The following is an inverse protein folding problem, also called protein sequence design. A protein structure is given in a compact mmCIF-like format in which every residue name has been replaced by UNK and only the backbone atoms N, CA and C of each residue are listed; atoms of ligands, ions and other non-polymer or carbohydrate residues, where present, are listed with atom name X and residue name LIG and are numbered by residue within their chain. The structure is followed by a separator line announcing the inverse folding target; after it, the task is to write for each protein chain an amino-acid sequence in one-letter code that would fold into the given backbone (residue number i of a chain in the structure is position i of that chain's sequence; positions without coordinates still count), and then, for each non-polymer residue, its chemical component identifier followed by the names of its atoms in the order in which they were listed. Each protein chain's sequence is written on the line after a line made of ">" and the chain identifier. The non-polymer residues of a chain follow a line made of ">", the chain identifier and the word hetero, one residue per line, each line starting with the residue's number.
data_IF_652896377847
#
_entry.id   IF_652896377847
#
_cell.length_a   1.000
_cell.length_b   1.000
_cell.length_c   1.000
_cell.angle_alpha   90.00
_cell.angle_beta   90.00
_cell.angle_gamma   90.00
#
_symmetry.space_group_name_H-M   'P 1'
#
loop_
_entity.id
_entity.type
_entity.pdbx_description
1 polymer ?
#
# COMPACT_ATOMS: atom_id res chain seq x y z
N UNK A 1 30.68 12.66 -5.93
CA UNK A 1 29.60 11.77 -7.39
C UNK A 1 29.03 12.27 -7.85
N UNK A 2 28.81 11.72 -9.30
CA UNK A 2 27.68 12.47 -9.88
C UNK A 2 26.94 11.73 -10.18
N UNK A 3 25.71 11.86 -9.28
CA UNK A 3 24.17 10.54 -9.19
C UNK A 3 23.98 10.95 -10.75
N UNK A 4 23.53 9.89 -11.51
CA UNK A 4 22.92 9.80 -12.77
C UNK A 4 21.33 9.67 -12.44
N UNK A 5 20.51 10.92 -12.51
CA UNK A 5 19.35 10.86 -12.41
C UNK A 5 18.48 11.15 -14.10
N UNK A 6 17.76 10.73 -14.52
CA UNK A 6 17.34 10.99 -15.45
C UNK A 6 16.71 12.42 -15.72
N UNK A 7 16.81 12.83 -16.59
CA UNK A 7 16.52 14.40 -17.14
C UNK A 7 14.91 14.49 -16.62
N UNK A 8 14.40 13.67 -16.84
CA UNK A 8 12.79 13.45 -16.75
C UNK A 8 12.20 13.04 -15.38
N UNK A 9 13.54 12.80 -14.56
CA UNK A 9 12.73 12.57 -12.52
C UNK A 9 13.15 14.00 -12.03
N UNK A 10 12.47 14.04 -10.93
CA UNK A 10 12.79 14.79 -10.09
C UNK A 10 13.20 13.77 -8.25
N UNK A 11 14.10 14.50 -8.16
CA UNK A 11 14.23 13.84 -6.54
C UNK A 11 13.17 14.65 -5.88
N UNK A 12 12.60 13.71 -5.04
CA UNK A 12 11.39 13.62 -4.16
C UNK A 12 11.83 13.73 -2.49
N UNK A 13 12.54 12.44 -2.01
CA UNK A 13 13.18 12.04 -0.81
C UNK A 13 14.75 11.40 -1.24
N UNK A 14 14.80 11.87 -0.21
CA UNK A 14 16.48 11.10 -0.05
C UNK A 14 16.95 10.30 1.39
N UNK A 15 16.71 9.07 1.38
CA UNK A 15 16.45 8.27 2.84
C UNK A 15 18.31 8.06 3.21
N UNK A 16 18.44 8.26 4.00
CA UNK A 16 20.09 8.11 4.32
C UNK A 16 19.97 6.39 5.14
N UNK A 17 20.97 6.05 4.50
CA UNK A 17 20.70 4.16 4.87
C UNK A 17 22.09 4.04 5.62
N UNK A 18 23.30 4.67 5.43
CA UNK A 18 24.11 4.62 5.96
C UNK A 18 25.03 5.67 5.97
N UNK A 19 26.27 6.24 6.96
CA UNK A 19 27.36 7.08 6.85
C UNK A 19 28.77 6.41 7.25
N UNK A 20 29.65 7.58 6.46
CA UNK A 20 30.79 6.97 6.68
C UNK A 20 31.77 8.16 6.70
N UNK A 21 32.02 8.05 7.79
CA UNK A 21 33.16 10.04 8.46
C UNK A 21 34.89 9.25 7.78
N UNK A 22 35.13 9.94 7.45
CA UNK A 22 37.00 9.50 7.17
C UNK A 22 37.28 7.87 6.31
N UNK A 23 36.36 7.21 5.60
CA UNK A 23 36.58 6.28 5.16
C UNK A 23 36.14 5.47 6.63
N UNK A 24 35.84 5.40 7.19
CA UNK A 24 35.20 4.41 8.30
C UNK A 24 34.25 3.29 8.27
N UNK A 25 33.70 2.83 9.40
CA UNK A 25 33.03 1.57 8.96
C UNK A 25 31.48 2.34 8.68
N UNK A 26 30.43 1.91 8.15
CA UNK A 26 29.09 2.44 7.93
C UNK A 26 28.49 2.77 9.21
N UNK A 27 27.74 3.80 9.66
CA UNK A 27 26.96 4.16 10.59
C UNK A 27 25.79 3.90 10.20
N UNK A 28 25.03 3.78 10.87
CA UNK A 28 23.65 3.19 10.65
C UNK A 28 22.80 3.97 11.75
N UNK A 29 22.90 5.14 12.24
CA UNK A 29 22.79 6.10 12.95
C UNK A 29 22.62 7.71 12.54
N UNK A 30 22.29 8.60 13.37
CA UNK A 30 22.52 10.20 13.49
C UNK A 30 23.73 10.59 13.70
N UNK A 31 24.64 10.93 13.50
CA UNK A 31 26.25 11.62 13.05
C UNK A 31 26.58 12.69 13.57
N UNK A 32 24.86 13.49 14.36
CA UNK A 32 25.40 14.73 14.07
C UNK A 32 26.26 15.29 15.42
N UNK A 33 26.94 16.06 15.98
CA UNK A 33 27.94 16.61 16.17
C UNK A 33 29.55 15.27 16.26
N UNK A 34 29.55 14.49 15.22
CA UNK A 34 30.72 13.81 15.14
C UNK A 34 31.56 14.42 14.20
N UNK A 35 32.68 14.68 14.55
CA UNK A 35 33.95 15.45 13.43
C UNK A 35 34.24 14.57 12.66
N UNK A 36 34.72 15.04 11.39
CA UNK A 36 35.43 14.08 10.53
C UNK A 36 35.66 15.23 9.35
N UNK A 37 36.79 15.05 8.19
CA UNK A 37 37.17 15.49 7.54
C UNK A 37 36.45 15.54 5.85
N UNK A 38 35.72 13.78 5.79
CA UNK A 38 35.00 13.77 4.86
C UNK A 38 33.89 13.04 5.24
N UNK A 39 32.59 13.32 5.02
CA UNK A 39 31.14 12.40 4.91
C UNK A 39 31.29 12.06 3.88
N UNK A 40 31.13 10.43 4.11
CA UNK A 40 30.45 10.06 2.59
C UNK A 40 28.50 9.70 3.11
N UNK A 41 27.81 9.66 2.59
CA UNK A 41 26.11 9.41 2.75
C UNK A 41 26.43 8.09 1.80
N UNK A 42 25.55 6.87 1.73
CA UNK A 42 25.20 6.23 1.40
C UNK A 42 23.12 6.45 1.82
N UNK A 43 22.89 6.24 0.53
CA UNK A 43 21.00 6.54 0.84
C UNK A 43 20.30 6.19 -0.61
N UNK A 44 19.06 6.31 -0.24
CA UNK A 44 18.23 5.50 -1.06
C UNK A 44 17.82 7.19 -2.00
N UNK A 45 17.41 7.45 -3.44
CA UNK A 45 16.87 8.32 -3.71
C UNK A 45 15.54 7.79 -4.37
N UNK A 46 14.98 8.86 -3.64
CA UNK A 46 12.86 8.43 -4.28
C UNK A 46 12.80 9.12 -5.71
N UNK A 47 12.42 8.93 -6.85
CA UNK A 47 12.90 9.78 -7.82
C UNK A 47 10.66 9.82 -8.55
N UNK A 48 10.51 10.94 -8.85
CA UNK A 48 8.83 10.59 -9.84
C UNK A 48 9.09 11.55 -10.72
N UNK A 49 8.54 11.18 -12.06
CA UNK A 49 8.35 11.85 -13.19
C UNK A 49 8.12 13.56 -13.39
N UNK A 50 9.24 14.54 -13.49
CA UNK A 50 9.00 15.23 -13.32
C UNK A 50 7.01 16.42 -13.74
N UNK A 51 6.59 15.50 -14.70
CA UNK A 51 4.90 16.08 -15.34
C UNK A 51 4.10 15.68 -14.20
N UNK A 52 3.95 14.44 -13.72
CA UNK A 52 3.52 13.58 -12.75
C UNK A 52 3.89 14.86 -10.73
N UNK A 53 4.95 14.89 -10.95
CA UNK A 53 5.14 15.86 -9.95
C UNK A 53 4.81 17.35 -9.90
N UNK A 54 5.03 17.85 -11.28
CA UNK A 54 4.92 19.54 -11.25
C UNK A 54 2.79 18.99 -11.36
N UNK A 55 2.54 18.21 -11.87
CA UNK A 55 0.33 18.06 -12.12
C UNK A 55 -0.12 18.22 -10.19
N UNK A 56 0.51 17.39 -9.60
CA UNK A 56 0.31 17.35 -8.16
C UNK A 56 0.68 19.73 -7.33
N UNK A 57 1.73 19.27 -8.32
CA UNK A 57 1.97 20.91 -7.40
C UNK A 57 1.29 22.01 -7.97
N UNK A 58 0.46 21.95 -9.19
CA UNK A 58 -0.07 23.14 -10.43
C UNK A 58 -1.95 22.66 -9.74
N UNK A 59 -2.17 21.85 -9.01
CA UNK A 59 -3.55 21.74 -8.38
C UNK A 59 -3.23 22.23 -7.11
N UNK A 60 -2.87 22.03 -6.38
CA UNK A 60 -2.10 23.04 -4.91
C UNK A 60 -2.37 24.34 -4.85
N UNK A 61 -1.46 24.80 -5.64
CA UNK A 61 -0.81 26.36 -5.71
C UNK A 61 -2.35 26.67 -6.39
N UNK A 62 -3.12 26.16 -7.40
CA UNK A 62 -4.51 26.76 -8.00
C UNK A 62 -5.27 26.72 -7.08
N UNK A 63 -5.74 25.54 -6.18
CA UNK A 63 -6.49 26.08 -4.95
C UNK A 63 -5.85 27.53 -4.31
N UNK A 64 -4.91 27.60 -4.52
CA UNK A 64 -4.22 28.74 -3.52
C UNK A 64 -3.45 28.34 -1.78
N UNK A 65 -3.37 27.09 -2.12
CA UNK A 65 -2.57 26.63 -0.93
C UNK A 65 -1.02 26.59 -1.42
N UNK A 66 -0.19 27.04 0.09
CA UNK A 66 1.34 26.69 -0.01
C UNK A 66 1.62 25.35 0.21
N UNK A 67 2.74 24.66 -0.51
CA UNK A 67 3.15 23.38 -0.40
C UNK A 67 4.44 23.27 0.30
N UNK A 68 4.36 22.87 1.79
CA UNK A 68 4.99 22.80 2.94
C UNK A 68 6.38 21.85 2.55
N UNK A 69 5.90 20.26 1.92
CA UNK A 69 6.72 19.49 2.04
C UNK A 69 6.19 18.36 0.78
N UNK A 70 6.75 17.64 0.46
CA UNK A 70 6.22 16.47 -0.33
C UNK A 70 7.16 15.22 -0.09
N UNK A 71 6.19 14.03 -0.09
CA UNK A 71 6.91 12.82 0.77
C UNK A 71 5.72 11.83 -0.22
N UNK A 72 6.20 10.70 -0.54
CA UNK A 72 5.97 9.68 -1.09
C UNK A 72 4.86 8.69 0.41
N UNK A 73 4.40 8.14 -0.31
CA UNK A 73 2.78 7.59 0.72
C UNK A 73 3.47 6.36 1.37
N UNK A 74 4.51 5.66 1.16
CA UNK A 74 5.29 4.17 1.67
C UNK A 74 6.13 5.43 2.81
N UNK A 75 6.35 6.46 2.46
CA UNK A 75 7.57 7.16 4.04
C UNK A 75 6.21 7.38 5.01
N UNK A 76 5.17 8.10 4.51
CA UNK A 76 4.39 8.91 5.20
C UNK A 76 3.49 7.68 6.50
N UNK A 77 3.30 6.30 5.59
CA UNK A 77 2.89 5.73 6.04
C UNK A 77 3.64 4.62 6.87
N UNK A 78 5.15 4.59 6.99
CA UNK A 78 6.18 4.18 7.87
C UNK A 78 6.06 5.05 9.06
N UNK A 79 5.13 6.44 8.88
CA UNK A 79 5.40 6.68 10.77
C UNK A 79 4.55 6.25 11.47
N UNK A 80 3.33 5.38 10.71
CA UNK A 80 2.11 5.06 11.80
C UNK A 80 2.69 3.64 12.08
N UNK A 81 2.65 3.09 10.78
CA UNK A 81 2.79 1.58 10.69
C UNK A 81 4.53 0.42 10.77
N UNK A 82 5.26 1.38 10.86
CA UNK A 82 6.50 1.01 11.18
C UNK A 82 6.89 1.45 12.81
N UNK A 83 6.96 0.27 13.55
CA UNK A 83 7.49 0.31 14.83
C UNK A 83 9.31 -0.25 14.77
N UNK A 84 10.13 0.94 15.28
CA UNK A 84 11.34 0.98 15.38
C UNK A 84 12.17 0.04 15.92
N UNK A 85 11.00 -0.03 17.25
CA UNK A 85 11.75 -0.63 18.26
C UNK A 85 11.78 -2.16 18.06
N UNK A 86 10.80 -2.86 17.54
CA UNK A 86 9.91 -3.90 16.67
C UNK A 86 11.18 -5.02 16.83
N UNK A 87 11.05 -5.97 17.80
CA UNK A 87 12.03 -7.13 17.40
C UNK A 87 11.77 -8.13 15.92
N UNK A 88 10.45 -7.37 15.00
CA UNK A 88 10.58 -7.99 14.10
C UNK A 88 10.89 -6.78 12.62
N UNK A 89 12.60 -7.36 12.56
CA UNK A 89 13.28 -6.18 11.32
C UNK A 89 12.40 -5.64 10.20
N UNK A 90 11.83 -6.68 9.87
CA UNK A 90 11.18 -6.12 8.36
C UNK A 90 9.72 -6.79 8.23
N UNK A 91 9.06 -5.83 7.26
CA UNK A 91 7.60 -5.94 7.22
C UNK A 91 7.46 -5.26 6.05
N UNK A 92 6.19 -5.93 5.73
CA UNK A 92 5.49 -5.45 3.96
C UNK A 92 4.40 -5.07 4.11
N UNK A 93 4.20 -3.64 3.57
CA UNK A 93 3.06 -2.95 3.51
C UNK A 93 2.21 -3.64 2.44
N UNK A 94 0.92 -3.76 2.17
CA UNK A 94 0.02 -3.93 1.09
C UNK A 94 -1.05 -2.78 1.07
N UNK A 95 -0.69 -1.81 0.26
CA UNK A 95 -2.04 -0.82 0.33
C UNK A 95 -2.55 -1.16 -1.26
N UNK A 96 -4.26 -1.71 -0.41
CA UNK A 96 -5.10 -2.38 -1.86
C UNK A 96 -6.22 -1.68 -2.27
N UNK A 97 -5.49 -0.52 -3.01
CA UNK A 97 -6.37 0.17 -3.64
C UNK A 97 -7.26 0.37 -4.64
N UNK A 98 -8.23 0.93 -5.30
CA UNK A 98 -9.15 0.64 -6.36
C UNK A 98 -8.44 0.42 -7.58
N UNK A 99 -7.40 1.02 -8.15
CA UNK A 99 -6.63 0.54 -9.46
C UNK A 99 -5.69 -0.35 -9.13
N UNK A 100 -5.34 -0.15 -8.15
CA UNK A 100 -3.27 -1.02 -8.12
C UNK A 100 -3.51 -1.54 -6.70
N UNK A 101 -2.74 -1.94 -6.46
CA UNK A 101 -1.59 -2.62 -5.12
C UNK A 101 -0.41 -2.07 -5.32
N UNK A 102 -0.30 -0.66 -4.24
CA UNK A 102 1.39 -0.90 -3.69
C UNK A 102 1.74 -1.37 -2.54
N UNK A 103 2.91 -1.94 -3.05
CA UNK A 103 3.52 -3.14 -2.04
C UNK A 103 4.76 -2.46 -1.47
N UNK A 104 5.11 -2.01 -0.62
CA UNK A 104 6.24 -1.15 0.56
C UNK A 104 7.01 -2.37 1.13
N UNK A 105 8.12 -2.82 1.20
CA UNK A 105 8.82 -3.18 1.71
C UNK A 105 10.06 -2.22 3.04
N UNK A 106 9.77 -2.65 4.34
CA UNK A 106 10.58 -2.24 4.98
C UNK A 106 11.87 -3.14 6.06
N UNK A 107 12.78 -2.46 5.94
CA UNK A 107 13.89 -3.28 6.83
C UNK A 107 14.21 -2.77 7.66
N UNK A 108 14.47 -2.77 9.27
CA UNK A 108 15.04 -2.09 10.12
C UNK A 108 14.49 -0.73 10.10
N UNK A 109 13.52 -0.46 10.19
CA UNK A 109 12.50 0.82 9.82
C UNK A 109 12.71 1.90 8.24
N UNK A 110 13.80 1.25 7.60
CA UNK A 110 14.04 1.92 6.49
C UNK A 110 13.11 1.39 5.31
N UNK A 111 12.61 2.21 4.27
CA UNK A 111 12.08 1.86 3.34
C UNK A 111 13.41 1.08 2.10
N UNK A 112 12.88 -0.15 1.20
CA UNK A 112 13.96 -1.21 0.96
C UNK A 112 13.59 -0.70 -0.43
N UNK A 113 12.57 -1.22 -0.70
CA UNK A 113 11.75 -1.25 -2.09
C UNK A 113 9.87 -1.31 -2.36
N UNK A 114 9.94 -0.51 -3.39
CA UNK A 114 8.17 -0.76 -3.60
C UNK A 114 7.93 -1.59 -4.83
N UNK A 115 6.63 -1.74 -4.91
CA UNK A 115 6.61 -2.72 -6.23
C UNK A 115 4.83 -2.38 -6.33
N UNK A 116 4.49 -1.92 -7.48
CA UNK A 116 2.89 -1.83 -8.33
C UNK A 116 2.24 -2.95 -8.87
N UNK A 117 1.25 -3.34 -8.36
CA UNK A 117 0.61 -4.48 -9.06
C UNK A 117 -0.51 -3.70 -9.66
N UNK A 118 -0.73 -4.12 -11.11
CA UNK A 118 -2.09 -3.52 -11.46
C UNK A 118 -3.35 -3.96 -11.48
N UNK A 119 -3.49 -4.79 -9.95
CA UNK A 119 -4.74 -5.19 -9.57
C UNK A 119 -5.20 -4.28 -8.63
N UNK A 120 -6.29 -3.37 -8.87
CA UNK A 120 -6.84 -3.01 -7.21
C UNK A 120 -8.48 -3.91 -6.82
N UNK A 121 -9.22 -3.21 -5.98
CA UNK A 121 -10.78 -3.84 -5.75
C UNK A 121 -11.63 -3.23 -6.68
N UNK A 122 -11.28 -2.12 -7.76
CA UNK A 122 -12.54 -2.56 -8.83
C UNK A 122 -12.36 -3.05 -9.79
N UNK A 123 -10.94 -4.42 -10.14
CA UNK A 123 -10.75 -5.17 -10.90
C UNK A 123 -12.10 -6.32 -10.53
N UNK A 124 -12.34 -6.15 -9.16
CA UNK A 124 -13.37 -7.33 -8.62
C UNK A 124 -14.92 -7.04 -9.29
N UNK A 125 -14.93 -5.50 -8.55
CA UNK A 125 -16.71 -5.18 -8.88
C UNK A 125 -16.54 -5.20 -10.69
N UNK A 126 -15.59 -4.89 -11.55
CA UNK A 126 -15.78 -5.25 -12.87
C UNK A 126 -16.39 -6.53 -13.34
N UNK A 127 -15.69 -7.55 -12.24
CA UNK A 127 -16.22 -9.24 -12.87
C UNK A 127 -17.46 -9.34 -11.91
N UNK A 128 -17.52 -8.87 -11.37
CA UNK A 128 -19.07 -9.06 -10.64
C UNK A 128 -19.88 -8.46 -11.98
N UNK A 129 -20.18 -6.85 -11.94
CA UNK A 129 -21.12 -6.19 -13.38
C UNK A 129 -20.54 -7.25 -14.46
N UNK A 130 -19.66 -7.94 -15.06
CA UNK A 130 -19.75 -8.36 -16.02
C UNK A 130 -20.48 -9.75 -15.81
N UNK A 131 -20.25 -11.17 -14.61
CA UNK A 131 -20.72 -12.00 -14.63
C UNK A 131 -22.34 -11.79 -14.34
N UNK A 132 -22.66 -10.97 -13.66
CA UNK A 132 -23.89 -10.54 -13.63
C UNK A 132 -24.98 -9.50 -14.40
N UNK A 133 -24.23 -9.03 -15.29
CA UNK A 133 -24.84 -8.19 -16.42
C UNK A 133 -25.51 -6.75 -15.53
N UNK A 134 -24.79 -6.46 -14.46
CA UNK A 134 -25.28 -5.38 -13.50
C UNK A 134 -24.16 -4.32 -13.76
N UNK A 135 -25.00 -2.90 -13.50
CA UNK A 135 -23.79 -1.90 -13.28
C UNK A 135 -23.12 -1.87 -12.30
N UNK A 136 -21.93 -0.85 -12.96
CA UNK A 136 -20.34 -0.89 -11.77
C UNK A 136 -21.01 -0.41 -10.56
N UNK A 137 -22.04 0.42 -10.10
CA UNK A 137 -22.38 1.17 -8.76
C UNK A 137 -22.84 0.35 -8.30
N UNK A 138 -23.67 -0.91 -8.83
CA UNK A 138 -24.55 -2.05 -8.18
C UNK A 138 -23.41 -2.94 -7.65
N UNK A 139 -22.41 -3.44 -8.78
CA UNK A 139 -21.77 -4.71 -8.62
C UNK A 139 -20.59 -3.98 -7.10
N UNK A 140 -20.26 -2.89 -7.20
CA UNK A 140 -19.65 -2.19 -6.29
C UNK A 140 -20.53 -2.13 -4.53
N UNK A 141 -21.89 -2.01 -4.52
CA UNK A 141 -22.68 -1.95 -3.51
C UNK A 141 -22.69 -3.33 -3.15
N UNK A 142 -23.11 -4.45 -3.87
CA UNK A 142 -22.91 -6.04 -3.58
C UNK A 142 -21.65 -6.13 -2.99
N UNK A 143 -20.67 -5.60 -3.45
CA UNK A 143 -18.94 -6.56 -3.23
C UNK A 143 -19.36 -5.77 -1.88
N UNK A 144 -19.17 -4.65 -1.55
CA UNK A 144 -19.34 -3.88 -0.19
C UNK A 144 -19.91 -4.35 0.82
N UNK A 145 -21.49 -4.72 0.62
CA UNK A 145 -22.52 -5.24 1.70
C UNK A 145 -21.97 -6.76 1.84
N UNK A 146 -22.04 -7.70 0.82
CA UNK A 146 -22.07 -9.06 1.15
C UNK A 146 -20.82 -9.22 0.62
N UNK A 147 -19.49 -8.96 -0.18
CA UNK A 147 -18.27 -9.44 -1.00
C UNK A 147 -17.55 -10.56 0.45
N UNK A 148 -17.01 -11.56 0.00
CA UNK A 148 -15.82 -11.83 1.20
C UNK A 148 -14.75 -12.90 0.11
N UNK A 149 -13.63 -12.44 0.53
CA UNK A 149 -12.98 -13.44 0.08
C UNK A 149 -12.77 -14.66 -0.25
N UNK A 150 -13.61 -15.55 0.46
CA UNK A 150 -13.37 -16.63 1.40
C UNK A 150 -15.06 -17.37 0.83
N UNK A 151 -15.40 -18.03 -0.28
CA UNK A 151 -16.44 -18.70 -0.55
C UNK A 151 -17.10 -19.60 0.30
N UNK A 152 -15.95 -20.27 0.57
CA UNK A 152 -16.32 -21.30 1.89
C UNK A 152 -17.45 -20.65 2.80
N UNK A 153 -17.59 -19.46 3.44
CA UNK A 153 -18.05 -19.09 4.44
C UNK A 153 -19.34 -18.72 4.10
N UNK A 154 -19.67 -18.39 2.70
CA UNK A 154 -20.78 -17.99 2.13
C UNK A 154 -22.29 -18.48 1.54
N UNK A 155 -22.85 -18.04 2.16
CA UNK A 155 -24.39 -18.69 2.19
C UNK A 155 -25.38 -19.07 0.73
N UNK A 156 -26.24 -19.84 0.57
CA UNK A 156 -27.33 -19.99 -0.29
C UNK A 156 -28.55 -18.84 0.08
N UNK A 157 -28.35 -17.79 0.31
CA UNK A 157 -28.96 -16.98 0.57
C UNK A 157 -28.77 -15.65 -0.23
N UNK A 158 -30.32 -15.34 -0.96
CA UNK A 158 -30.70 -14.66 -2.00
C UNK A 158 -29.88 -13.11 -1.63
N UNK A 159 -29.34 -12.34 -2.14
CA UNK A 159 -28.73 -11.18 -1.60
C UNK A 159 -28.96 -9.65 -2.63
N UNK A 160 -29.84 -10.45 -3.83
CA UNK A 160 -30.34 -9.36 -5.10
C UNK A 160 -30.93 -10.18 -5.63
N UNK A 161 -32.25 -9.57 -6.17
CA UNK A 161 -33.17 -9.70 -7.18
C UNK A 161 -33.96 -8.94 -8.00
N UNK A 162 -33.71 -9.30 -9.29
CA UNK A 162 -34.58 -8.20 -10.23
C UNK A 162 -35.80 -9.34 -11.13
N UNK A 163 -36.67 -8.66 -10.70
CA UNK A 163 -37.68 -9.36 -11.29
C UNK A 163 -38.06 -9.37 -12.67
N UNK A 164 -37.54 -8.06 -13.34
CA UNK A 164 -38.05 -7.03 -14.69
C UNK A 164 -37.18 -8.38 -15.50
N UNK A 165 -35.66 -8.65 -14.82
CA UNK A 165 -34.71 -8.97 -15.73
C UNK A 165 -34.29 -10.80 -15.59
N UNK A 166 -35.35 -11.34 -14.80
CA UNK A 166 -34.91 -12.79 -13.82
C UNK A 166 -33.74 -13.01 -13.56
N UNK A 167 -32.95 -11.67 -12.71
CA UNK A 167 -32.26 -12.03 -11.79
C UNK A 167 -32.20 -12.37 -10.47
N UNK A 168 -31.07 -13.15 -10.77
CA UNK A 168 -31.49 -13.65 -8.61
C UNK A 168 -29.93 -14.17 -8.57
N UNK A 169 -29.41 -13.80 -7.33
CA UNK A 169 -27.95 -13.35 -6.95
C UNK A 169 -27.64 -13.54 -5.72
N UNK A 170 -27.12 -14.96 -5.44
CA UNK A 170 -26.85 -15.55 -3.80
C UNK A 170 -25.57 -15.03 -3.18
N UNK A 171 -25.18 -15.14 -2.05
CA UNK A 171 -24.50 -14.59 -1.69
C UNK A 171 -23.01 -15.63 -1.75
N UNK A 172 -23.11 -17.05 -2.18
CA UNK A 172 -22.49 -17.85 -2.62
C UNK A 172 -21.65 -17.44 -3.92
N UNK A 173 -22.83 -17.28 -4.66
CA UNK A 173 -22.32 -16.91 -6.43
C UNK A 173 -21.52 -15.19 -6.33
N UNK A 174 -22.04 -14.56 -5.33
CA UNK A 174 -20.90 -13.69 -5.33
C UNK A 174 -19.55 -13.94 -4.78
N UNK A 175 -19.52 -14.40 -3.81
CA UNK A 175 -18.28 -15.12 -3.46
C UNK A 175 -17.37 -16.05 -4.34
N UNK A 176 -17.71 -16.57 -5.03
CA UNK A 176 -17.38 -17.23 -6.27
C UNK A 176 -16.68 -16.84 -7.33
N UNK A 177 -17.18 -15.44 -7.99
CA UNK A 177 -16.85 -14.47 -8.52
C UNK A 177 -15.95 -14.09 -7.98
N UNK A 178 -15.79 -13.41 -6.60
CA UNK A 178 -14.71 -12.51 -6.23
C UNK A 178 -13.43 -13.60 -5.80
N UNK A 179 -13.61 -14.57 -5.00
CA UNK A 179 -12.49 -15.88 -5.17
C UNK A 179 -11.51 -16.10 -6.04
N UNK A 180 -12.63 -15.86 -7.42
CA UNK A 180 -11.92 -16.29 -8.23
C UNK A 180 -11.12 -15.60 -8.95
N UNK A 181 -11.28 -14.79 -9.03
CA UNK A 181 -10.84 -12.91 -9.49
C UNK A 181 -9.34 -13.17 -8.54
N UNK A 182 -9.74 -12.96 -7.37
CA UNK A 182 -8.10 -12.82 -6.32
C UNK A 182 -7.36 -14.18 -6.55
N UNK A 183 -7.70 -15.50 -6.85
CA UNK A 183 -6.55 -16.29 -7.53
C UNK A 183 -5.71 -16.02 -8.09
N UNK A 184 -5.95 -15.06 -9.04
CA UNK A 184 -4.87 -14.63 -10.18
C UNK A 184 -3.82 -13.70 -8.90
N UNK A 185 -4.46 -12.79 -8.62
CA UNK A 185 -4.14 -11.54 -7.32
C UNK A 185 -3.26 -12.36 -6.55
N UNK A 186 -3.61 -13.07 -5.74
CA UNK A 186 -2.78 -13.88 -4.77
C UNK A 186 -1.56 -14.35 -5.65
N UNK A 187 -1.15 -15.36 -6.68
CA UNK A 187 -0.43 -15.51 -7.37
C UNK A 187 0.86 -14.10 -7.79
N UNK A 188 0.19 -13.35 -7.95
CA UNK A 188 1.00 -12.04 -8.39
C UNK A 188 1.94 -11.30 -7.14
N UNK A 189 0.52 -11.55 -6.63
CA UNK A 189 0.99 -10.79 -4.82
C UNK A 189 2.49 -11.39 -3.60
N UNK A 190 1.84 -12.50 -4.31
CA UNK A 190 3.31 -13.44 -3.78
C UNK A 190 4.35 -13.34 -4.38
N UNK A 191 4.82 -13.16 -6.07
CA UNK A 191 6.13 -12.81 -6.98
C UNK A 191 6.38 -11.84 -6.74
N UNK A 192 5.40 -10.41 -6.22
CA UNK A 192 6.01 -9.53 -5.83
C UNK A 192 6.78 -9.40 -4.85
N UNK A 193 6.04 -9.86 -3.57
CA UNK A 193 6.70 -9.55 -2.19
C UNK A 193 8.17 -10.72 -2.12
N UNK A 194 7.97 -11.44 -3.26
CA UNK A 194 9.14 -12.12 -2.49
C UNK A 194 10.18 -12.18 -3.52
N UNK A 195 10.04 -11.07 -4.49
CA UNK A 195 11.39 -10.23 -5.29
C UNK A 195 11.69 -9.18 -4.21
N UNK A 196 10.71 -8.47 -4.02
CA UNK A 196 11.33 -7.24 -3.04
C UNK A 196 11.94 -7.39 -1.15
N UNK A 197 11.40 -8.56 -0.90
CA UNK A 197 11.70 -9.53 0.43
C UNK A 197 12.83 -10.81 -0.17
N UNK A 198 13.28 -10.77 -1.21
CA UNK A 198 14.68 -11.66 -1.09
C UNK A 198 14.31 -12.87 -1.24
N UNK A 199 13.10 -13.70 -1.39
CA UNK A 199 12.33 -14.54 -0.48
C UNK A 199 12.53 -14.97 1.27
N UNK A 200 13.01 -14.27 1.64
CA UNK A 200 12.50 -14.08 2.98
C UNK A 200 10.93 -13.83 3.40
N UNK A 201 10.92 -14.47 4.39
CA UNK A 201 9.58 -14.61 4.92
C UNK A 201 8.81 -13.47 6.04
N UNK A 202 8.40 -12.17 5.54
CA UNK A 202 8.30 -10.84 6.47
C UNK A 202 6.79 -11.30 6.38
N UNK A 203 6.37 -10.49 7.99
CA UNK A 203 5.08 -10.36 7.76
C UNK A 203 4.53 -9.34 6.73
N UNK A 204 3.19 -9.09 6.85
CA UNK A 204 2.27 -8.40 5.40
C UNK A 204 1.50 -7.49 6.18
N UNK A 205 1.16 -6.83 6.55
CA UNK A 205 0.06 -5.50 7.15
C UNK A 205 -0.51 -5.18 5.71
N UNK A 206 -1.61 -4.85 5.59
CA UNK A 206 -2.83 -4.98 4.89
C UNK A 206 -3.31 -3.71 5.22
N UNK A 207 -3.37 -2.60 4.30
CA UNK A 207 -4.31 -1.37 4.23
C UNK A 207 -4.88 -1.19 2.94
N UNK A 208 -5.42 0.33 2.70
CA UNK A 208 -5.84 0.66 1.72
C UNK A 208 -7.82 0.19 1.82
N UNK A 209 -8.60 0.99 0.67
CA UNK A 209 -9.86 0.44 0.30
C UNK A 209 -10.38 -1.32 0.38
N UNK A 210 -9.37 -1.89 0.04
CA UNK A 210 -9.60 -3.11 -0.66
C UNK A 210 -9.59 -3.85 0.47
N UNK A 211 -8.77 -3.44 1.86
CA UNK A 211 -8.56 -4.03 2.65
C UNK A 211 -9.45 -4.74 3.68
N UNK A 212 -10.89 -3.51 3.05
CA UNK A 212 -12.29 -3.82 3.85
C UNK A 212 -13.30 -5.09 3.37
N UNK A 213 -12.40 -5.81 2.57
CA UNK A 213 -13.18 -7.14 1.98
C UNK A 213 -13.05 -8.09 2.94
N UNK A 214 -14.25 -8.43 3.15
CA UNK A 214 -14.25 -10.07 4.72
C UNK A 214 -13.24 -10.66 4.13
N UNK A 215 -12.51 -11.23 4.80
CA UNK A 215 -11.18 -12.54 4.54
C UNK A 215 -10.58 -12.18 4.23
N UNK A 216 -10.20 -11.18 3.73
CA UNK A 216 -9.00 -10.63 2.54
C UNK A 216 -7.90 -11.20 3.60
N UNK A 217 -7.63 -10.63 4.60
CA UNK A 217 -6.20 -11.20 5.67
C UNK A 217 -6.49 -12.52 5.57
N UNK A 218 -7.09 -13.26 6.18
CA UNK A 218 -6.91 -14.72 6.09
C UNK A 218 -6.82 -15.35 5.24
N UNK A 219 -7.39 -14.91 4.07
CA UNK A 219 -7.00 -15.77 2.60
C UNK A 219 -5.44 -15.00 2.02
N UNK A 220 -5.19 -13.93 1.98
CA UNK A 220 -3.33 -13.60 1.95
C UNK A 220 -2.69 -14.52 2.74
N UNK A 221 -3.11 -14.94 3.95
CA UNK A 221 -2.12 -15.31 5.32
C UNK A 221 -2.08 -16.84 4.25
N UNK A 222 -3.32 -17.55 4.45
CA UNK A 222 -2.95 -19.17 3.93
C UNK A 222 -2.63 -19.59 2.59
N UNK A 223 -3.08 -18.04 1.60
CA UNK A 223 -2.43 -18.34 -0.12
C UNK A 223 -0.58 -17.97 -0.12
N UNK A 224 -0.43 -17.26 0.65
CA UNK A 224 1.19 -16.90 0.51
C UNK A 224 1.92 -17.43 1.96
N UNK A 225 1.24 -18.03 2.74
CA UNK A 225 1.90 -18.82 4.10
C UNK A 225 2.95 -17.67 4.73
N UNK A 226 2.21 -16.48 5.11
CA UNK A 226 2.96 -15.04 5.52
C UNK A 226 2.39 -14.95 6.27
N UNK A 227 2.93 -14.42 7.93
CA UNK A 227 1.47 -13.59 8.67
C UNK A 227 1.06 -12.40 7.83
N UNK A 228 -0.01 -12.53 7.99
CA UNK A 228 -1.23 -11.46 7.90
C UNK A 228 -1.80 -11.01 8.69
N UNK A 229 -2.18 -9.13 8.38
CA UNK A 229 -3.00 -8.66 9.67
C UNK A 229 -3.32 -6.87 8.49
N UNK A 230 -4.80 -7.04 8.99
CA UNK A 230 -5.30 -5.70 7.90
C UNK A 230 -4.84 -4.70 9.54
N UNK A 231 -4.69 -3.69 9.21
CA UNK A 231 -4.19 -2.41 10.09
C UNK A 231 -5.73 -1.65 9.93
N UNK A 232 -5.87 -1.64 11.42
CA UNK A 232 -7.24 -0.66 12.14
C UNK A 232 -6.69 0.32 12.42
N UNK A 233 -7.16 1.61 12.08
CA UNK A 233 -6.53 2.94 12.58
C UNK A 233 -7.47 3.22 13.86
N UNK A 234 -6.72 3.73 15.04
CA UNK A 234 -6.90 4.22 16.10
C UNK A 234 -7.28 5.09 15.98
N UNK A 235 -7.45 6.26 15.13
CA UNK A 235 -7.97 7.68 15.06
C UNK A 235 -9.73 7.88 14.77
N UNK A 236 -9.65 9.06 16.18
CA UNK A 236 -11.43 9.18 15.41
C UNK A 236 -11.80 9.84 14.08
N UNK A 237 -12.18 9.16 13.57
CA UNK A 237 -13.09 9.15 12.04
C UNK A 237 -12.18 8.60 11.10
N UNK A 238 -11.29 8.24 10.98
CA UNK A 238 -10.32 7.54 10.55
C UNK A 238 -10.55 6.45 10.21
N UNK A 239 -11.34 5.73 10.40
CA UNK A 239 -11.37 4.10 10.41
C UNK A 239 -11.03 3.35 9.08
N UNK A 240 -11.51 3.89 8.18
CA UNK A 240 -11.58 3.78 6.81
C UNK A 240 -10.23 3.83 6.08
N UNK A 241 -9.71 2.43 6.29
CA UNK A 241 -8.19 2.47 5.63
C UNK A 241 -7.70 3.59 4.45
N UNK A 242 -9.15 3.84 3.59
CA UNK A 242 -8.70 4.74 2.28
C UNK A 242 -8.22 6.00 2.64
N UNK A 243 -8.16 6.50 4.11
CA UNK A 243 -7.71 7.95 4.46
C UNK A 243 -6.13 7.66 5.40
N UNK A 244 -5.82 6.50 5.33
CA UNK A 244 -4.75 6.44 6.12
C UNK A 244 -3.36 7.18 5.49
N UNK A 245 -3.37 6.95 4.00
CA UNK A 245 -2.15 7.76 3.43
C UNK A 245 -2.54 9.33 3.52
N UNK A 246 -3.49 9.74 3.99
CA UNK A 246 -3.88 11.20 4.60
C UNK A 246 -3.28 11.59 5.83
N UNK A 247 -4.05 10.80 6.77
CA UNK A 247 -3.53 10.82 8.08
C UNK A 247 -1.46 10.64 8.80
N UNK A 248 -1.07 9.61 7.40
CA UNK A 248 0.15 9.47 7.49
C UNK A 248 1.28 10.79 7.01
N UNK A 249 0.80 11.22 6.09
CA UNK A 249 1.07 12.60 5.66
C UNK A 249 1.26 13.90 6.98
N UNK A 250 0.37 13.93 7.64
CA UNK A 250 0.06 14.82 8.63
C UNK A 250 0.94 14.07 9.76
N UNK A 251 0.93 12.87 10.57
CA UNK A 251 2.20 12.09 11.02
C UNK A 251 3.13 12.56 10.78
N UNK A 252 3.66 12.17 9.69
CA UNK A 252 4.88 12.26 9.12
C UNK A 252 5.66 14.01 9.28
N UNK A 253 5.04 14.56 8.74
CA UNK A 253 5.24 15.92 8.87
C UNK A 253 5.35 16.37 9.78
N UNK A 254 4.23 15.88 11.26
CA UNK A 254 4.42 16.82 12.72
C UNK A 254 5.89 16.00 13.41
N UNK A 255 6.31 14.61 12.96
CA UNK A 255 7.02 13.49 13.54
C UNK A 255 8.67 14.28 13.10
N UNK A 256 8.46 15.32 12.04
CA UNK A 256 9.97 15.47 11.18
C UNK A 256 10.12 16.69 11.48
N UNK A 257 9.21 17.82 11.81
CA UNK A 257 9.49 19.04 12.73
C UNK A 257 9.66 19.54 14.27
N UNK A 258 9.35 18.51 14.72
CA UNK A 258 9.64 17.92 16.77
C UNK A 258 10.45 17.83 16.64
#
# INVERSE_FOLDING_TARGET
>A
SRIDIPNDELIVNIIPIAYRIDGGEPLNKDISGMCGSIVELEANLITLPNFIARSYVDIIQNLGYEILDAVVSPLALSSILIDKESPINGRVICDIGGKNTLLSFFLNGNLIGTSILRFGSNLITAEISKQFDLSVERSEKLKIEFGTANSQLSEQIIIYSDETRDISITEKELSEVISKRLDEYYIELNKNISILTKNVNYPVTIIGGGSHLNSIDEQIKIRLSRETETYISSYIGARNNAFLPCISLVEYYVNKHR
#
